data_IF_140840435754
#
_entry.id   IF_140840435754
#
_cell.length_a   1.000
_cell.length_b   1.000
_cell.length_c   1.000
_cell.angle_alpha   90.00
_cell.angle_beta   90.00
_cell.angle_gamma   90.00
#
_symmetry.space_group_name_H-M   'P 1'
#
loop_
_entity.id
_entity.type
_entity.pdbx_description
1 polymer ?
#
# COMPACT_ATOMS: atom_id res chain seq x y z
N UNK A 1 -11.55 -51.25 -6.41
CA UNK A 1 -12.63 -51.73 -7.15
C UNK A 1 -14.06 -50.39 -6.90
N UNK A 2 -14.48 -49.82 -7.34
CA UNK A 2 -15.18 -48.66 -7.85
C UNK A 2 -15.21 -47.22 -8.27
N UNK A 3 -15.18 -47.08 -9.59
CA UNK A 3 -14.91 -45.98 -10.21
C UNK A 3 -15.85 -44.62 -10.10
N UNK A 4 -15.97 -43.79 -10.02
CA UNK A 4 -17.38 -42.84 -10.01
C UNK A 4 -17.06 -41.53 -10.91
N UNK A 5 -16.81 -41.60 -12.10
CA UNK A 5 -16.75 -40.74 -13.10
C UNK A 5 -18.21 -39.58 -13.42
N UNK A 6 -17.82 -38.50 -12.50
CA UNK A 6 -18.98 -37.41 -12.87
C UNK A 6 -18.87 -36.60 -13.92
N UNK A 7 -19.03 -36.26 -15.23
CA UNK A 7 -18.95 -35.69 -16.55
C UNK A 7 -20.32 -34.32 -16.11
N UNK A 8 -19.90 -33.36 -15.71
CA UNK A 8 -20.99 -31.79 -15.38
C UNK A 8 -20.38 -31.42 -16.89
N UNK A 9 -21.40 -31.01 -17.93
CA UNK A 9 -21.70 -30.25 -18.54
C UNK A 9 -21.75 -28.84 -18.22
N UNK A 10 -20.77 -27.49 -18.79
CA UNK A 10 -20.92 -26.42 -18.30
C UNK A 10 -21.35 -25.66 -19.71
N UNK A 11 -22.69 -25.44 -20.16
CA UNK A 11 -23.51 -24.63 -21.18
C UNK A 11 -22.92 -23.08 -21.43
N UNK A 12 -22.25 -22.64 -22.15
CA UNK A 12 -21.84 -21.31 -22.82
C UNK A 12 -23.23 -20.49 -22.97
N UNK A 13 -23.82 -19.45 -22.32
CA UNK A 13 -23.97 -18.58 -22.85
C UNK A 13 -23.31 -17.32 -23.92
N UNK A 14 -23.61 -17.53 -24.77
CA UNK A 14 -22.80 -15.82 -25.37
C UNK A 14 -23.97 -14.68 -25.68
N UNK A 15 -24.14 -13.67 -25.03
CA UNK A 15 -24.94 -12.71 -25.12
C UNK A 15 -24.24 -10.99 -25.94
N UNK A 16 -24.31 -11.32 -27.27
CA UNK A 16 -23.92 -9.88 -28.15
C UNK A 16 -25.56 -8.84 -27.82
N UNK A 17 -25.44 -7.93 -27.99
CA UNK A 17 -25.94 -7.00 -28.29
C UNK A 17 -25.42 -5.74 -27.92
N UNK A 18 -24.54 -4.48 -28.96
CA UNK A 18 -25.92 -3.91 -30.24
C UNK A 18 -25.73 -2.48 -29.39
N UNK A 19 -24.99 -2.13 -30.59
CA UNK A 19 -25.08 -0.55 -31.08
C UNK A 19 -25.70 0.45 -30.54
N UNK A 20 -25.04 1.86 -30.85
CA UNK A 20 -26.03 2.98 -30.38
C UNK A 20 -24.81 4.13 -30.59
N UNK A 21 -24.30 4.86 -31.71
CA UNK A 21 -23.74 5.91 -32.60
C UNK A 21 -25.13 7.12 -32.60
N UNK A 22 -25.01 7.96 -31.34
CA UNK A 22 -25.58 9.27 -31.88
C UNK A 22 -24.86 10.26 -31.89
N UNK A 23 -24.69 11.25 -33.18
CA UNK A 23 -24.45 12.20 -33.90
C UNK A 23 -25.04 13.03 -33.94
N UNK A 24 -25.58 14.19 -33.32
CA UNK A 24 -26.13 15.60 -33.74
C UNK A 24 -25.08 16.27 -33.74
N UNK A 25 -25.22 16.68 -35.38
CA UNK A 25 -25.30 18.14 -35.87
C UNK A 25 -25.78 19.14 -35.83
N UNK A 26 -25.55 20.34 -35.64
CA UNK A 26 -26.55 21.06 -35.45
C UNK A 26 -25.45 22.17 -36.47
N UNK A 27 -26.22 22.48 -37.74
CA UNK A 27 -25.77 23.44 -38.58
C UNK A 27 -26.79 24.26 -38.32
N UNK A 28 -26.70 25.78 -38.20
CA UNK A 28 -27.99 26.61 -38.78
C UNK A 28 -27.21 28.02 -39.14
N UNK A 29 -27.04 27.81 -40.42
CA UNK A 29 -26.56 29.11 -41.10
C UNK A 29 -27.46 30.44 -40.66
N UNK A 30 -27.09 31.73 -40.58
CA UNK A 30 -27.96 32.88 -40.76
C UNK A 30 -27.05 34.20 -40.71
N UNK A 31 -26.47 34.66 -41.98
CA UNK A 31 -26.14 35.74 -42.40
C UNK A 31 -27.25 36.76 -42.69
N UNK A 32 -26.92 37.63 -42.81
CA UNK A 32 -26.14 39.40 -42.08
C UNK A 32 -27.26 40.83 -42.01
N UNK A 33 -26.56 41.02 -40.73
CA UNK A 33 -27.41 42.99 -41.29
C UNK A 33 -26.17 44.00 -40.66
N UNK A 34 -25.53 44.75 -41.83
CA UNK A 34 -25.48 46.05 -41.28
C UNK A 34 -25.94 46.91 -40.31
N UNK A 35 -25.44 47.41 -39.58
CA UNK A 35 -24.89 48.96 -39.24
C UNK A 35 -23.93 49.77 -38.62
N UNK A 36 -22.81 50.48 -38.76
CA UNK A 36 -22.40 51.62 -37.94
C UNK A 36 -22.47 51.48 -36.38
N UNK A 37 -21.31 51.94 -35.97
CA UNK A 37 -21.00 53.61 -35.84
C UNK A 37 -20.39 54.02 -34.39
N UNK A 38 -19.33 54.04 -33.78
CA UNK A 38 -18.58 55.15 -32.97
C UNK A 38 -18.12 54.54 -31.83
N UNK A 39 -17.20 54.64 -31.52
CA UNK A 39 -16.20 55.34 -30.36
C UNK A 39 -15.32 54.77 -29.42
N UNK A 40 -13.94 54.22 -29.95
CA UNK A 40 -12.93 54.94 -29.04
C UNK A 40 -12.99 54.99 -27.62
N UNK A 41 -12.73 53.82 -27.06
CA UNK A 41 -11.85 54.36 -25.91
C UNK A 41 -10.84 52.20 -24.92
N UNK A 42 -9.64 52.75 -25.91
CA UNK A 42 -8.77 51.88 -25.72
C UNK A 42 -8.27 52.35 -24.23
N UNK A 43 -8.52 50.97 -23.34
CA UNK A 43 -7.96 50.71 -22.24
C UNK A 43 -6.94 50.00 -22.24
N UNK A 44 -6.15 49.98 -22.57
CA UNK A 44 -4.78 49.08 -22.44
C UNK A 44 -4.65 48.41 -21.09
N UNK A 45 -5.52 47.40 -20.57
CA UNK A 45 -5.13 46.40 -19.73
C UNK A 45 -3.72 45.97 -19.66
N UNK A 46 -2.34 46.68 -19.07
CA UNK A 46 -1.33 46.08 -18.78
C UNK A 46 -1.66 44.26 -18.21
N UNK A 47 -1.93 43.18 -18.73
CA UNK A 47 -1.89 41.94 -18.43
C UNK A 47 -0.94 41.83 -17.30
N UNK A 48 -0.53 42.20 -15.99
CA UNK A 48 0.61 41.62 -14.92
C UNK A 48 0.95 40.13 -14.92
N UNK A 49 1.80 39.82 -15.53
CA UNK A 49 1.94 37.98 -15.60
C UNK A 49 2.31 37.70 -13.79
N UNK A 50 1.47 36.94 -13.47
CA UNK A 50 1.50 36.25 -12.14
C UNK A 50 2.90 36.11 -12.06
N UNK A 51 3.60 36.32 -10.71
CA UNK A 51 4.65 35.54 -10.78
C UNK A 51 4.76 33.95 -10.31
N UNK A 52 6.16 33.28 -11.12
CA UNK A 52 5.68 32.25 -11.65
C UNK A 52 5.51 31.69 -9.83
N UNK A 53 4.47 30.62 -9.74
CA UNK A 53 4.55 30.22 -8.59
C UNK A 53 5.75 28.87 -8.32
N UNK A 54 6.29 29.84 -7.23
CA UNK A 54 7.26 29.24 -7.08
C UNK A 54 7.41 27.44 -6.37
N UNK A 55 7.76 26.46 -7.40
CA UNK A 55 7.44 24.94 -6.56
C UNK A 55 8.14 24.48 -5.59
N UNK A 56 7.27 24.86 -4.37
CA UNK A 56 7.96 24.75 -3.09
C UNK A 56 8.52 22.78 -3.09
N UNK A 57 9.50 23.14 -2.49
CA UNK A 57 10.44 21.81 -2.42
C UNK A 57 10.21 20.56 -2.03
N UNK A 58 9.82 19.33 -2.44
CA UNK A 58 8.94 18.05 -1.37
C UNK A 58 9.37 17.95 0.12
N UNK A 59 7.94 18.75 0.94
CA UNK A 59 8.79 18.27 2.26
C UNK A 59 9.22 17.01 2.59
N UNK A 60 9.85 17.28 3.67
CA UNK A 60 11.25 16.16 4.09
C UNK A 60 10.06 14.75 4.01
N UNK A 61 10.60 13.62 3.93
CA UNK A 61 9.84 12.72 4.52
C UNK A 61 10.26 12.14 5.88
N UNK A 62 8.73 11.76 6.46
CA UNK A 62 9.59 11.69 7.62
C UNK A 62 8.66 9.81 8.32
N UNK A 63 9.65 9.74 8.72
CA UNK A 63 9.97 7.67 9.19
C UNK A 63 9.23 8.12 10.43
N UNK A 64 8.89 6.41 10.26
CA UNK A 64 8.42 5.92 12.27
C UNK A 64 9.84 6.06 13.06
N UNK A 65 10.95 5.71 12.87
CA UNK A 65 12.14 6.03 13.28
C UNK A 65 12.79 7.34 13.31
N UNK A 66 12.18 8.29 12.86
CA UNK A 66 12.19 9.74 12.90
C UNK A 66 11.40 10.36 14.04
N UNK A 67 9.93 9.77 14.10
CA UNK A 67 9.30 9.81 14.64
C UNK A 67 9.69 9.52 16.39
N UNK A 68 10.11 8.20 16.56
CA UNK A 68 10.53 7.76 17.62
C UNK A 68 11.66 8.56 17.99
N UNK A 69 12.51 8.41 17.17
CA UNK A 69 13.63 9.24 17.86
C UNK A 69 13.51 10.95 18.55
N UNK A 70 12.49 11.46 17.34
CA UNK A 70 12.60 13.20 17.92
C UNK A 70 11.66 13.12 19.29
N UNK A 71 10.77 12.20 19.40
CA UNK A 71 9.94 12.09 20.69
C UNK A 71 10.40 11.40 21.74
N UNK A 72 11.79 10.82 21.82
CA UNK A 72 12.41 10.25 23.05
C UNK A 72 11.80 8.91 23.45
N UNK A 73 10.84 8.30 22.24
CA UNK A 73 10.28 7.09 22.90
C UNK A 73 10.57 6.26 22.53
N UNK A 74 10.87 5.19 23.79
CA UNK A 74 11.65 3.88 23.80
C UNK A 74 11.02 2.67 22.54
N UNK A 75 11.89 2.11 22.20
CA UNK A 75 11.25 1.04 21.27
C UNK A 75 12.10 -0.69 21.57
N UNK A 76 11.13 -1.05 21.76
CA UNK A 76 11.20 -2.38 22.34
C UNK A 76 11.01 -3.54 21.50
N UNK A 77 11.77 -4.80 20.91
CA UNK A 77 11.25 -5.47 19.75
C UNK A 77 10.72 -6.63 20.79
N UNK A 78 9.40 -7.15 20.28
CA UNK A 78 8.81 -8.04 20.74
C UNK A 78 8.49 -9.40 20.00
N UNK A 79 9.18 -10.68 20.63
CA UNK A 79 9.20 -11.71 20.19
C UNK A 79 7.61 -12.62 20.36
N UNK A 80 6.99 -13.56 19.33
CA UNK A 80 6.45 -14.64 20.04
C UNK A 80 5.99 -15.41 21.45
N UNK A 81 5.11 -14.50 21.94
CA UNK A 81 5.20 -15.61 23.68
C UNK A 81 5.59 -14.29 24.53
N UNK A 82 6.36 -13.27 24.05
CA UNK A 82 6.77 -12.42 25.13
C UNK A 82 5.83 -12.19 26.43
N UNK A 83 6.01 -11.95 27.60
CA UNK A 83 4.99 -11.52 28.65
C UNK A 83 4.29 -10.41 28.65
N UNK A 84 2.84 -10.35 28.61
CA UNK A 84 2.25 -9.18 28.63
C UNK A 84 2.03 -8.46 27.00
N UNK A 85 2.67 -9.34 25.57
CA UNK A 85 2.43 -8.51 24.62
C UNK A 85 1.26 -9.53 24.08
N UNK A 86 0.55 -8.83 23.12
CA UNK A 86 -0.69 -9.33 21.97
C UNK A 86 0.10 -10.46 21.52
N UNK A 87 -1.06 -11.43 21.70
CA UNK A 87 -1.01 -12.51 20.78
C UNK A 87 -1.56 -12.13 18.98
N UNK A 88 -0.62 -12.33 18.04
CA UNK A 88 -0.91 -11.99 16.92
C UNK A 88 -0.37 -13.63 16.57
N UNK A 89 -1.49 -14.38 15.25
CA UNK A 89 -1.88 -15.33 14.82
C UNK A 89 -1.77 -14.95 13.34
N UNK A 90 -0.86 -15.67 12.56
CA UNK A 90 -0.93 -15.17 11.01
C UNK A 90 -1.46 -16.42 10.31
N UNK A 91 -2.15 -16.58 9.42
CA UNK A 91 -2.28 -17.34 8.62
C UNK A 91 -1.00 -18.55 7.65
N UNK A 92 -1.83 -19.37 7.92
CA UNK A 92 -0.46 -20.30 6.86
C UNK A 92 -0.75 -19.98 5.42
N UNK A 93 0.10 -19.82 4.83
CA UNK A 93 -0.23 -19.13 3.85
C UNK A 93 0.22 -20.63 2.24
N UNK A 94 -0.38 -20.36 1.46
CA UNK A 94 -0.58 -21.53 0.41
C UNK A 94 0.37 -20.86 -0.57
N UNK A 95 2.03 -22.45 -0.68
CA UNK A 95 3.19 -22.05 -1.60
C UNK A 95 3.97 -21.50 -0.75
N UNK A 96 3.91 -21.15 0.92
CA UNK A 96 4.89 -20.28 1.40
C UNK A 96 5.27 -21.10 2.62
N UNK A 97 6.85 -20.81 2.73
CA UNK A 97 7.61 -22.18 4.11
C UNK A 97 8.10 -20.89 5.20
N UNK A 98 7.90 -21.21 6.21
CA UNK A 98 8.38 -20.24 7.06
C UNK A 98 9.60 -20.40 6.87
N UNK A 99 10.70 -19.07 7.43
CA UNK A 99 12.29 -19.14 7.10
C UNK A 99 12.91 -19.65 8.11
N UNK A 100 12.15 -19.88 9.42
CA UNK A 100 12.85 -20.35 10.66
C UNK A 100 14.20 -19.81 11.36
N UNK A 101 15.22 -20.57 11.55
CA UNK A 101 16.60 -19.93 11.57
C UNK A 101 16.66 -18.81 10.37
N UNK A 102 16.30 -19.43 8.95
CA UNK A 102 16.94 -18.08 8.05
C UNK A 102 16.14 -16.59 7.99
N UNK A 103 15.13 -16.89 9.38
CA UNK A 103 14.56 -15.32 9.10
C UNK A 103 15.49 -13.66 9.55
N UNK A 104 15.55 -12.85 9.00
CA UNK A 104 15.83 -12.11 9.33
C UNK A 104 15.95 -11.20 10.81
N UNK A 105 16.98 -10.71 11.63
CA UNK A 105 17.25 -10.70 13.16
C UNK A 105 15.60 -9.37 13.52
N UNK A 106 15.11 -9.99 14.61
CA UNK A 106 13.79 -9.19 15.61
C UNK A 106 12.79 -9.75 14.44
N UNK A 107 12.53 -10.19 13.65
CA UNK A 107 11.23 -10.38 13.23
C UNK A 107 10.49 -11.30 13.76
N UNK A 108 9.08 -10.89 14.23
CA UNK A 108 8.09 -11.95 14.93
C UNK A 108 8.28 -12.63 13.82
N UNK A 109 7.60 -12.86 12.78
CA UNK A 109 7.55 -14.24 12.05
C UNK A 109 8.22 -13.62 10.20
N UNK A 110 9.16 -14.52 9.58
CA UNK A 110 8.53 -14.52 8.49
C UNK A 110 9.28 -15.50 7.20
N UNK A 111 8.19 -15.42 6.29
CA UNK A 111 7.64 -16.43 5.45
C UNK A 111 8.67 -16.56 4.33
N UNK A 112 8.71 -17.04 3.29
CA UNK A 112 9.74 -17.08 1.54
C UNK A 112 8.71 -18.04 1.25
N UNK A 113 8.25 -17.25 0.10
CA UNK A 113 7.32 -18.10 -1.57
C UNK A 113 8.42 -19.40 -1.40
N UNK A 114 7.80 -19.99 -2.13
CA UNK A 114 8.37 -21.63 -2.57
C UNK A 114 7.44 -22.08 -3.49
N UNK A 115 5.89 -21.62 -3.69
CA UNK A 115 5.40 -22.09 -5.02
C UNK A 115 5.62 -22.41 -6.22
N UNK A 116 6.59 -20.96 -6.61
CA UNK A 116 7.15 -21.17 -8.03
C UNK A 116 8.76 -21.23 -8.07
N UNK A 117 9.35 -22.86 -8.07
CA UNK A 117 11.04 -23.08 -8.47
C UNK A 117 11.47 -22.28 -9.02
N UNK A 118 10.63 -21.55 -9.83
CA UNK A 118 11.73 -20.62 -11.02
C UNK A 118 11.88 -19.35 -10.05
N UNK A 119 11.57 -19.17 -9.21
CA UNK A 119 11.67 -17.93 -8.55
C UNK A 119 12.87 -17.92 -7.10
N UNK A 120 13.13 -19.48 -6.48
CA UNK A 120 13.82 -20.10 -5.87
C UNK A 120 15.22 -19.14 -5.82
N UNK A 121 15.70 -18.48 -6.88
CA UNK A 121 17.00 -17.59 -6.74
C UNK A 121 16.80 -16.71 -6.05
N UNK A 122 15.83 -15.70 -6.12
CA UNK A 122 15.18 -14.75 -5.38
C UNK A 122 13.97 -14.58 -5.21
N UNK A 123 13.53 -15.21 -4.05
CA UNK A 123 12.34 -15.66 -3.48
C UNK A 123 11.23 -14.10 -3.12
N UNK A 124 10.09 -14.21 -3.52
CA UNK A 124 9.24 -12.94 -2.48
C UNK A 124 9.66 -13.73 -0.78
N UNK A 125 9.09 -12.76 0.21
CA UNK A 125 8.86 -12.95 1.31
C UNK A 125 8.11 -11.97 1.49
N UNK A 126 7.30 -12.42 3.03
CA UNK A 126 6.58 -11.72 4.17
C UNK A 126 7.07 -12.02 5.23
N UNK A 127 7.77 -10.40 5.60
CA UNK A 127 8.20 -10.20 6.80
C UNK A 127 7.72 -9.37 8.24
N UNK A 128 6.81 -10.55 9.27
CA UNK A 128 6.33 -9.29 10.25
C UNK A 128 7.22 -9.06 11.52
N UNK A 129 7.52 -8.00 11.49
CA UNK A 129 7.73 -7.35 13.09
C UNK A 129 6.86 -6.59 14.00
N UNK A 130 7.53 -6.79 15.33
CA UNK A 130 6.38 -6.37 16.13
C UNK A 130 7.54 -5.34 17.41
N UNK A 131 7.13 -4.34 17.90
CA UNK A 131 7.80 -3.28 18.72
C UNK A 131 6.89 -2.66 19.75
N UNK A 132 7.15 -2.72 21.14
CA UNK A 132 6.47 -1.84 22.20
C UNK A 132 7.11 -0.46 22.19
N UNK A 133 6.42 0.10 21.86
CA UNK A 133 6.68 1.87 22.38
C UNK A 133 6.09 2.39 23.08
N UNK A 134 7.16 2.78 24.33
CA UNK A 134 6.74 3.49 25.63
C UNK A 134 7.71 5.14 25.52
N UNK A 135 6.56 5.77 26.37
CA UNK A 135 6.54 6.82 26.18
C UNK A 135 5.48 7.98 25.70
N UNK A 136 5.45 9.18 25.11
CA UNK A 136 4.74 9.92 24.78
C UNK A 136 4.45 9.61 23.08
N UNK A 137 3.37 8.61 23.29
CA UNK A 137 3.17 7.69 21.61
C UNK A 137 1.81 8.43 21.30
N UNK A 138 1.74 9.44 20.44
CA UNK A 138 0.23 9.20 19.39
C UNK A 138 0.02 7.80 18.30
N UNK A 139 -0.70 7.28 18.78
CA UNK A 139 -1.39 6.18 17.55
C UNK A 139 -1.86 6.58 16.41
N UNK A 140 -1.91 7.71 16.19
CA UNK A 140 -2.64 8.25 14.59
C UNK A 140 -1.34 8.76 13.92
N UNK A 141 -0.41 9.40 15.14
CA UNK A 141 0.71 9.71 14.52
C UNK A 141 1.74 8.45 13.85
N UNK A 142 1.77 7.63 14.57
CA UNK A 142 2.68 6.48 13.97
C UNK A 142 1.80 5.71 13.09
N UNK A 143 0.45 5.79 12.37
CA UNK A 143 -0.20 5.78 11.23
C UNK A 143 0.33 6.83 10.54
N UNK A 144 -0.05 7.86 10.86
CA UNK A 144 0.69 8.73 9.53
C UNK A 144 2.00 8.73 9.09
N UNK A 145 3.03 8.51 10.00
CA UNK A 145 4.15 8.15 9.40
C UNK A 145 4.89 6.95 9.16
N UNK A 146 4.08 6.17 9.29
CA UNK A 146 4.79 4.74 9.02
C UNK A 146 5.11 4.41 7.58
N UNK A 147 3.98 5.49 6.78
CA UNK A 147 3.95 4.68 5.21
C UNK A 147 5.48 5.49 4.52
N UNK A 148 6.34 6.73 5.42
CA UNK A 148 7.68 7.10 5.06
C UNK A 148 8.80 6.27 5.15
N UNK A 149 8.42 5.10 5.46
CA UNK A 149 9.89 4.18 5.73
C UNK A 149 9.93 3.72 4.10
N UNK A 150 8.53 3.12 3.31
CA UNK A 150 8.69 2.66 2.14
C UNK A 150 8.95 3.61 0.67
N UNK A 151 8.47 5.08 1.39
CA UNK A 151 8.60 6.20 0.30
C UNK A 151 9.92 6.96 0.41
N UNK A 152 11.22 6.31 1.57
CA UNK A 152 12.16 6.71 1.72
C UNK A 152 13.38 5.42 0.55
N UNK A 153 12.57 4.14 0.62
CA UNK A 153 13.25 3.58 -0.51
C UNK A 153 13.41 4.12 -1.83
N UNK A 154 14.90 3.25 -2.41
CA UNK A 154 15.68 3.79 -3.55
C UNK A 154 14.22 3.95 -4.90
N UNK A 155 14.09 4.98 -5.23
CA UNK A 155 13.42 4.85 -7.04
C UNK A 155 12.12 4.55 -6.12
N UNK A 156 11.15 4.66 -4.77
CA UNK A 156 10.04 4.55 -4.24
C UNK A 156 9.07 5.10 -5.86
N UNK A 157 7.90 4.31 -5.82
CA UNK A 157 7.26 4.83 -7.06
C UNK A 157 5.96 4.21 -6.46
N UNK A 158 4.65 5.16 -5.87
CA UNK A 158 3.94 4.82 -4.95
C UNK A 158 3.16 5.78 -4.77
N UNK A 159 1.95 5.84 -3.50
CA UNK A 159 1.08 6.99 -3.04
C UNK A 159 2.33 7.88 -2.40
N UNK A 160 1.63 9.19 -2.02
CA UNK A 160 2.61 9.99 -0.90
C UNK A 160 2.13 9.65 0.68
N UNK A 161 1.08 8.95 0.56
CA UNK A 161 0.34 8.65 2.13
C UNK A 161 -0.17 7.09 1.80
N UNK A 162 -0.12 6.58 3.20
CA UNK A 162 -1.09 5.67 2.92
C UNK A 162 -2.40 5.43 3.52
N UNK A 163 -3.15 4.15 3.07
CA UNK A 163 -4.34 4.43 3.49
C UNK A 163 -4.79 3.53 4.67
N UNK A 164 -5.96 4.64 5.02
CA UNK A 164 -6.49 3.68 6.06
C UNK A 164 -7.24 2.53 6.05
N UNK A 165 -6.82 1.95 7.59
CA UNK A 165 -7.13 0.25 6.99
C UNK A 165 -7.26 -0.57 8.12
N UNK A 166 -8.14 -1.84 8.47
CA UNK A 166 -7.83 -3.02 9.58
C UNK A 166 -7.28 -3.71 9.84
N UNK A 167 -6.56 -4.28 11.12
CA UNK A 167 -6.88 -5.85 10.71
C UNK A 167 -7.00 -6.18 12.04
N UNK A 168 -7.78 -6.93 12.48
CA UNK A 168 -8.06 -7.82 13.30
C UNK A 168 -8.96 -6.82 14.51
N UNK A 169 -9.99 -5.73 13.58
CA UNK A 169 -10.84 -4.48 14.29
C UNK A 169 -9.28 -3.30 14.75
N UNK A 170 -7.89 -3.85 14.62
CA UNK A 170 -7.30 -2.34 15.20
C UNK A 170 -7.02 -1.99 14.09
N UNK A 171 -6.98 -0.43 13.94
CA UNK A 171 -6.54 0.47 13.34
C UNK A 171 -5.41 0.65 12.43
N UNK A 172 -5.01 0.50 11.35
CA UNK A 172 -3.96 0.24 10.55
C UNK A 172 -3.80 0.99 9.49
N UNK A 173 -2.68 1.47 8.71
CA UNK A 173 -2.69 1.85 7.20
C UNK A 173 -1.69 1.17 6.63
N UNK A 174 -1.89 1.10 4.92
CA UNK A 174 -1.11 0.12 3.92
C UNK A 174 -0.64 0.86 3.21
N UNK A 175 0.21 0.72 2.61
CA UNK A 175 1.01 1.70 1.75
C UNK A 175 2.09 0.23 0.74
N UNK A 176 1.78 0.75 -0.56
CA UNK A 176 2.80 -0.04 -1.52
C UNK A 176 2.85 0.45 -2.73
N UNK A 177 3.99 -0.39 -3.62
CA UNK A 177 4.51 0.44 -4.66
C UNK A 177 5.38 -0.56 -4.68
N UNK A 178 6.73 0.14 -6.32
CA UNK A 178 7.78 0.06 -6.53
C UNK A 178 8.83 0.68 -6.15
N UNK A 179 9.80 0.22 -6.04
CA UNK A 179 11.29 0.50 -5.91
C UNK A 179 12.35 0.29 -6.38
N UNK A 180 13.51 0.39 -6.23
CA UNK A 180 14.91 -0.29 -7.17
C UNK A 180 15.52 -0.60 -5.93
N UNK A 181 15.75 -1.91 -5.93
CA UNK A 181 17.23 -2.64 -5.00
C UNK A 181 17.64 -3.64 -6.19
N UNK A 182 19.07 -2.67 -5.82
CA UNK A 182 20.21 -3.45 -6.87
C UNK A 182 20.11 -3.51 -8.22
N UNK A 183 19.77 -2.15 -8.86
CA UNK A 183 19.15 -1.76 -10.13
C UNK A 183 18.26 -2.59 -10.65
N UNK A 184 17.53 -3.97 -10.08
CA UNK A 184 16.11 -4.27 -10.27
C UNK A 184 15.04 -3.38 -10.24
N UNK A 185 13.81 -3.84 -10.61
CA UNK A 185 12.40 -3.09 -9.91
C UNK A 185 11.91 -3.80 -8.83
N UNK A 186 11.36 -3.38 -7.88
CA UNK A 186 10.88 -4.92 -6.85
C UNK A 186 9.57 -4.26 -6.30
N UNK A 187 8.66 -4.97 -6.32
CA UNK A 187 7.13 -4.40 -5.18
C UNK A 187 7.32 -4.59 -3.88
N UNK A 188 7.10 -3.62 -3.39
CA UNK A 188 7.01 -3.56 -1.99
C UNK A 188 5.38 -3.32 -1.34
N UNK A 189 5.27 -3.83 -0.21
CA UNK A 189 3.72 -3.08 0.74
C UNK A 189 3.93 -3.52 2.12
N UNK A 190 3.46 -2.36 2.79
CA UNK A 190 3.46 -2.39 4.30
C UNK A 190 2.17 -2.20 4.39
N UNK A 191 1.70 -3.16 5.75
CA UNK A 191 0.64 -2.69 6.64
C UNK A 191 1.46 -2.25 8.33
N UNK A 192 0.90 -0.98 8.80
CA UNK A 192 1.20 -0.99 9.79
C UNK A 192 0.40 -1.11 10.51
N UNK A 193 -0.21 -1.42 12.04
CA UNK A 193 -1.00 -1.93 12.97
C UNK A 193 -0.65 -1.24 14.21
N UNK A 194 -1.44 -0.42 15.08
CA UNK A 194 -1.42 0.24 15.90
C UNK A 194 -2.27 -0.45 17.26
N UNK A 195 -2.04 -1.59 18.15
CA UNK A 195 -2.54 -2.32 19.09
C UNK A 195 -2.30 -1.57 20.40
N UNK A 196 -3.37 -1.07 21.01
CA UNK A 196 -3.21 -0.47 22.48
C UNK A 196 -2.71 -1.91 23.71
N UNK A 197 -1.87 -1.39 24.78
CA UNK A 197 -0.78 -2.01 25.39
C UNK A 197 -1.53 -1.21 26.72
N UNK A 198 -1.40 -1.94 27.89
CA UNK A 198 -1.05 -1.66 29.33
C UNK A 198 -0.19 -0.37 29.49
N UNK A 199 0.95 -0.33 29.06
CA UNK A 199 2.07 0.16 29.32
C UNK A 199 2.44 1.05 28.24
N UNK A 200 2.17 0.87 26.80
CA UNK A 200 2.90 1.43 25.90
C UNK A 200 1.90 1.21 24.55
N UNK A 201 2.38 1.69 23.33
CA UNK A 201 1.77 0.82 22.59
C UNK A 201 2.69 -0.41 21.33
N UNK A 202 1.59 -1.35 20.93
CA UNK A 202 2.25 -2.10 20.23
C UNK A 202 2.32 -1.70 18.68
N UNK A 203 3.36 -2.12 18.04
CA UNK A 203 3.28 -1.66 16.42
C UNK A 203 3.45 -2.66 15.71
N UNK A 204 2.63 -3.79 14.65
CA UNK A 204 2.57 -4.45 14.09
C UNK A 204 2.97 -3.72 12.42
N UNK A 205 4.67 -4.58 11.77
CA UNK A 205 4.25 -4.21 10.71
C UNK A 205 4.86 -5.42 10.18
N UNK A 206 3.72 -5.60 8.79
CA UNK A 206 3.93 -6.96 7.82
C UNK A 206 4.45 -6.22 6.79
N UNK A 207 5.26 -6.64 6.13
CA UNK A 207 6.41 -6.00 5.16
C UNK A 207 5.90 -7.47 3.93
N UNK A 208 5.41 -7.05 2.82
CA UNK A 208 5.61 -8.23 1.53
C UNK A 208 6.57 -7.34 0.73
N UNK A 209 7.49 -8.57 0.09
CA UNK A 209 8.34 -8.01 -0.93
C UNK A 209 8.96 -8.86 -2.02
N UNK A 210 8.90 -8.62 -3.07
CA UNK A 210 9.05 -9.49 -4.67
C UNK A 210 9.19 -8.88 -5.48
N UNK A 211 9.99 -9.79 -6.49
CA UNK A 211 9.96 -9.22 -8.13
C UNK A 211 8.80 -8.83 -8.65
N UNK A 212 8.48 -8.21 -9.66
CA UNK A 212 6.70 -7.76 -10.61
C UNK A 212 6.46 -9.45 -10.73
N UNK A 213 7.23 -10.48 -11.15
CA UNK A 213 6.55 -11.63 -12.35
C UNK A 213 5.78 -11.99 -10.17
N UNK A 214 6.12 -12.12 -9.31
CA UNK A 214 5.81 -12.49 -7.91
C UNK A 214 4.70 -11.91 -7.45
N UNK A 215 4.21 -10.52 -7.96
CA UNK A 215 2.55 -10.37 -7.39
C UNK A 215 1.39 -10.34 -7.58
N UNK A 216 1.32 -11.71 -7.96
CA UNK A 216 -0.04 -12.50 -7.36
C UNK A 216 0.40 -12.95 -6.24
N UNK A 217 1.19 -14.08 -5.71
CA UNK A 217 1.84 -13.86 -4.59
C UNK A 217 1.58 -13.30 -3.36
N UNK A 218 2.66 -12.31 -3.93
CA UNK A 218 1.99 -11.16 -2.52
C UNK A 218 0.42 -10.74 -2.65
N UNK A 219 0.14 -10.53 -3.57
CA UNK A 219 -1.52 -9.88 -3.55
C UNK A 219 -2.26 -11.37 -2.38
N UNK A 220 -2.17 -12.49 -2.97
CA UNK A 220 -2.90 -13.67 -2.30
C UNK A 220 -2.51 -14.11 -1.09
N UNK A 221 -1.14 -13.74 -0.33
CA UNK A 221 -0.74 -13.56 0.99
C UNK A 221 -0.64 -12.47 2.07
N UNK A 222 -0.98 -10.97 0.85
CA UNK A 222 -1.48 -10.16 1.67
C UNK A 222 -2.84 -10.04 2.10
N UNK A 223 -3.82 -10.73 1.19
CA UNK A 223 -5.15 -11.02 1.14
C UNK A 223 -5.85 -11.92 2.19
N UNK A 224 -4.95 -13.25 2.42
CA UNK A 224 -4.65 -13.83 3.41
C UNK A 224 -4.87 -13.65 4.66
N UNK A 225 -3.94 -12.79 4.57
CA UNK A 225 -3.26 -12.34 5.85
C UNK A 225 -4.58 -11.14 6.32
N UNK A 226 -5.21 -10.61 5.65
CA UNK A 226 -5.96 -9.62 6.10
C UNK A 226 -7.75 -9.73 6.45
N UNK A 227 -7.82 -11.30 5.72
CA UNK A 227 -8.95 -12.07 6.44
C UNK A 227 -8.82 -13.20 7.14
N UNK A 228 -7.67 -13.79 7.70
CA UNK A 228 -7.43 -14.48 8.87
C UNK A 228 -6.37 -13.99 10.04
N UNK A 229 -5.99 -13.21 9.86
CA UNK A 229 -5.27 -12.66 10.91
C UNK A 229 -5.78 -12.51 12.14
N UNK A 230 -5.41 -13.16 13.41
CA UNK A 230 -6.34 -12.38 14.54
C UNK A 230 -5.16 -11.64 15.33
N UNK A 231 -5.56 -10.86 16.84
CA UNK A 231 -5.13 -10.39 17.05
C UNK A 231 -5.65 -9.71 18.41
N UNK A 232 -5.41 -10.60 19.61
CA UNK A 232 -5.34 -11.05 20.75
C UNK A 232 -4.62 -9.96 22.23
N UNK A 233 -4.66 -8.65 22.61
CA UNK A 233 -4.30 -7.77 23.36
C UNK A 233 -3.74 -8.79 24.69
#
# INVERSE_FOLDING_TARGET
MTTSTRAGLIALAVLTLGGGLSACSNDTSGTPSSASSSATSSVSSTAQAAPPSSSAAPAPIVTLADYIRDNNIVETPVAPGDPGSPTIELPTLEGWEDMGGNAPEGSYSASVFTGDPAAAADPATVITKVVKLTGNVDPAKVLEVAPGELRALPGFDGPESGVPNKLSGFDATVIGGTYTKDGAPRMVAQKTVVIPGQEGLYVLQINAEGTPEQANALMDATAAIDDQATITP
#
